data_IF_847527778593
#
_entry.id   IF_847527778593
#
_cell.length_a   1.000
_cell.length_b   1.000
_cell.length_c   1.000
_cell.angle_alpha   90.00
_cell.angle_beta   90.00
_cell.angle_gamma   90.00
#
_symmetry.space_group_name_H-M   'P 1'
#
loop_
_entity.id
_entity.type
_entity.pdbx_description
1 polymer ?
#
# COMPACT_ATOMS: atom_id res chain seq x y z
N UNK A 1 -11.23 20.85 -59.68
CA UNK A 1 -11.14 19.18 -58.98
C UNK A 1 -11.71 18.74 -57.98
N UNK A 2 -12.71 18.41 -58.10
CA UNK A 2 -14.06 17.90 -57.47
C UNK A 2 -14.31 16.24 -57.65
N UNK A 3 -13.82 15.76 -56.42
CA UNK A 3 -13.62 14.46 -55.54
C UNK A 3 -15.09 14.34 -55.09
N UNK A 4 -15.35 13.21 -56.10
CA UNK A 4 -16.42 12.14 -56.28
C UNK A 4 -16.59 11.27 -55.46
N UNK A 5 -16.88 10.98 -54.39
CA UNK A 5 -16.74 9.57 -53.71
C UNK A 5 -18.45 8.99 -53.98
N UNK A 6 -17.80 7.67 -54.66
CA UNK A 6 -18.61 6.99 -54.85
C UNK A 6 -18.80 5.61 -53.71
N UNK A 7 -20.16 5.82 -53.21
CA UNK A 7 -21.00 4.73 -52.29
C UNK A 7 -20.56 3.11 -52.91
N UNK A 8 -19.89 2.39 -51.97
CA UNK A 8 -20.26 1.42 -52.21
C UNK A 8 -21.03 0.67 -51.96
N UNK A 9 -21.30 -0.51 -52.48
CA UNK A 9 -23.19 -0.97 -52.55
C UNK A 9 -23.61 -2.09 -51.14
N UNK A 10 -24.33 -2.17 -50.76
CA UNK A 10 -24.90 -3.11 -49.31
C UNK A 10 -25.27 -4.11 -49.98
N UNK A 11 -24.44 -4.68 -50.54
CA UNK A 11 -24.84 -6.32 -51.25
C UNK A 11 -24.02 -7.49 -50.64
N UNK A 12 -22.76 -7.29 -49.77
CA UNK A 12 -22.53 -8.37 -48.82
C UNK A 12 -22.92 -8.68 -47.31
N UNK A 13 -23.73 -9.09 -47.02
CA UNK A 13 -24.37 -9.60 -45.74
C UNK A 13 -23.28 -10.25 -45.05
N UNK A 14 -22.38 -10.04 -44.57
CA UNK A 14 -20.95 -10.51 -43.83
C UNK A 14 -20.98 -9.62 -42.20
N UNK A 15 -21.53 -10.33 -41.27
CA UNK A 15 -21.62 -9.38 -40.24
C UNK A 15 -20.02 -8.74 -39.86
N UNK A 16 -19.76 -7.78 -39.16
CA UNK A 16 -18.51 -7.00 -38.97
C UNK A 16 -17.70 -8.11 -38.01
N UNK A 17 -16.67 -8.69 -38.62
CA UNK A 17 -15.58 -9.48 -37.95
C UNK A 17 -14.65 -8.44 -37.25
N UNK A 18 -15.16 -8.77 -35.68
CA UNK A 18 -14.34 -7.73 -35.03
C UNK A 18 -13.01 -8.53 -34.72
N UNK A 19 -11.68 -7.76 -35.15
CA UNK A 19 -10.56 -7.90 -34.87
C UNK A 19 -9.94 -8.63 -33.44
N UNK A 20 -10.52 -7.87 -32.26
CA UNK A 20 -10.26 -7.72 -31.11
C UNK A 20 -10.92 -9.06 -30.59
N UNK A 21 -12.29 -9.86 -31.07
CA UNK A 21 -12.71 -10.81 -30.53
C UNK A 21 -11.75 -11.83 -31.03
N UNK A 22 -11.14 -11.58 -32.19
CA UNK A 22 -10.79 -13.12 -33.00
C UNK A 22 -9.55 -13.12 -32.01
N UNK A 23 -8.40 -12.21 -32.11
CA UNK A 23 -7.10 -12.11 -31.31
C UNK A 23 -7.49 -12.67 -29.37
N UNK A 24 -8.22 -12.50 -29.21
CA UNK A 24 -8.79 -12.92 -27.58
C UNK A 24 -8.73 -14.40 -27.84
N UNK A 25 -9.74 -14.42 -28.53
CA UNK A 25 -10.17 -16.71 -29.06
C UNK A 25 -9.14 -17.16 -28.88
N UNK A 26 -7.74 -16.81 -29.95
CA UNK A 26 -6.69 -17.11 -30.36
C UNK A 26 -5.50 -17.39 -29.04
N UNK A 27 -5.70 -16.68 -28.31
CA UNK A 27 -4.88 -16.74 -26.93
C UNK A 27 -5.43 -17.75 -25.82
N UNK A 28 -6.64 -18.25 -25.98
CA UNK A 28 -7.19 -18.75 -24.53
C UNK A 28 -7.23 -19.97 -25.40
N UNK A 29 -7.42 -20.61 -26.48
CA UNK A 29 -6.81 -21.88 -27.24
C UNK A 29 -5.09 -22.17 -27.80
N UNK A 30 -4.28 -21.35 -27.35
CA UNK A 30 -2.88 -21.78 -27.06
C UNK A 30 -2.67 -23.14 -26.42
N UNK A 31 -1.56 -23.68 -26.63
CA UNK A 31 -1.25 -24.83 -25.88
C UNK A 31 -0.54 -24.53 -24.70
N UNK A 32 0.48 -23.29 -24.77
CA UNK A 32 0.82 -22.31 -23.35
C UNK A 32 -0.33 -22.31 -22.32
N UNK A 33 -1.98 -22.12 -23.06
CA UNK A 33 -2.79 -21.40 -22.14
C UNK A 33 -3.17 -23.22 -21.57
N UNK A 34 -3.49 -24.00 -22.14
CA UNK A 34 -3.69 -25.23 -21.95
C UNK A 34 -3.41 -25.91 -20.55
N UNK A 35 -1.96 -25.74 -20.90
CA UNK A 35 -1.00 -26.24 -19.98
C UNK A 35 -0.33 -25.83 -18.74
N UNK A 36 -0.88 -24.10 -18.78
CA UNK A 36 -1.06 -23.33 -17.42
C UNK A 36 -2.17 -23.24 -16.83
N UNK A 37 -3.77 -23.49 -17.70
CA UNK A 37 -4.42 -24.14 -16.87
C UNK A 37 -4.71 -24.81 -15.10
N UNK A 38 -4.11 -25.79 -15.84
CA UNK A 38 -3.97 -26.81 -14.75
C UNK A 38 -2.94 -26.29 -13.28
N UNK A 39 -2.04 -26.17 -13.58
CA UNK A 39 -1.19 -25.10 -12.35
C UNK A 39 -1.89 -24.35 -11.74
N UNK A 40 -2.38 -23.21 -12.60
CA UNK A 40 -3.15 -21.85 -12.34
C UNK A 40 -4.71 -22.52 -11.52
N UNK A 41 -5.39 -23.11 -11.80
CA UNK A 41 -6.34 -23.63 -10.82
C UNK A 41 -6.04 -24.93 -9.60
N UNK A 42 -4.45 -25.36 -9.69
CA UNK A 42 -4.59 -25.99 -8.56
C UNK A 42 -3.81 -25.00 -7.64
N UNK A 43 -3.07 -23.89 -7.80
CA UNK A 43 -2.61 -22.93 -6.90
C UNK A 43 -3.62 -22.05 -6.33
N UNK A 44 -5.12 -21.24 -7.60
CA UNK A 44 -6.14 -20.76 -6.89
C UNK A 44 -6.85 -21.54 -5.99
N UNK A 45 -7.04 -22.76 -6.06
CA UNK A 45 -7.24 -23.65 -4.82
C UNK A 45 -6.74 -23.43 -3.48
N UNK A 46 -5.21 -23.74 -3.51
CA UNK A 46 -4.25 -23.37 -2.36
C UNK A 46 -3.95 -21.69 -1.82
N UNK A 47 -4.29 -20.76 -3.04
CA UNK A 47 -4.56 -19.68 -2.31
C UNK A 47 -5.91 -19.01 -2.04
N UNK A 48 -6.90 -20.01 -1.78
CA UNK A 48 -8.39 -19.57 -2.17
C UNK A 48 -8.67 -19.31 0.00
N UNK A 49 -7.40 -19.84 0.76
CA UNK A 49 -7.87 -19.49 2.18
C UNK A 49 -7.36 -18.03 2.28
N UNK A 50 -6.33 -17.21 1.25
CA UNK A 50 -6.05 -16.13 1.45
C UNK A 50 -7.41 -15.26 1.55
N UNK A 51 -8.57 -15.28 0.73
CA UNK A 51 -9.54 -14.95 0.24
C UNK A 51 -10.31 -14.88 2.08
N UNK A 52 -10.03 -15.07 2.80
CA UNK A 52 -10.00 -14.49 4.51
C UNK A 52 -9.81 -13.01 4.47
N UNK A 53 -8.51 -12.98 4.29
CA UNK A 53 -7.70 -11.92 4.64
C UNK A 53 -7.96 -10.77 3.77
N UNK A 54 -9.51 -10.63 2.95
CA UNK A 54 -9.87 -9.59 2.09
C UNK A 54 -10.83 -8.84 2.79
N UNK A 55 -10.53 -7.76 2.49
CA UNK A 55 -11.55 -6.67 3.56
C UNK A 55 -12.96 -6.93 3.22
N UNK A 56 -13.93 -7.29 3.73
CA UNK A 56 -15.69 -7.91 3.48
C UNK A 56 -16.24 -6.76 2.50
N UNK A 57 -15.67 -6.11 1.52
CA UNK A 57 -16.55 -4.97 1.37
C UNK A 57 -16.03 -4.95 0.00
N UNK A 58 -14.71 -5.36 -0.31
CA UNK A 58 -14.31 -5.45 -1.19
C UNK A 58 -14.57 -6.39 -2.67
N UNK A 59 -14.49 -6.19 -3.96
CA UNK A 59 -15.19 -7.34 -4.79
C UNK A 59 -13.50 -8.05 -5.35
N UNK A 60 -13.79 -9.13 -4.78
CA UNK A 60 -12.22 -10.15 -5.02
C UNK A 60 -11.22 -10.29 -6.03
N UNK A 61 -11.88 -9.50 -7.38
CA UNK A 61 -11.04 -9.43 -8.53
C UNK A 61 -10.07 -8.32 -8.31
N UNK A 62 -10.46 -7.24 -7.89
CA UNK A 62 -10.49 -5.21 -7.28
C UNK A 62 -9.36 -5.70 -6.23
N UNK A 63 -9.47 -6.63 -5.29
CA UNK A 63 -8.99 -6.99 -4.31
C UNK A 63 -6.98 -7.58 -4.66
N UNK A 64 -7.51 -8.74 -5.44
CA UNK A 64 -6.67 -9.33 -6.54
C UNK A 64 -5.26 -8.70 -7.09
N UNK A 65 -6.09 -7.88 -8.02
CA UNK A 65 -5.25 -7.33 -8.96
C UNK A 65 -4.80 -6.13 -8.00
N UNK A 66 -5.07 -5.37 -6.97
CA UNK A 66 -4.24 -4.71 -6.25
C UNK A 66 -3.09 -5.57 -5.32
N UNK A 67 -3.48 -6.43 -5.45
CA UNK A 67 -2.35 -7.26 -4.01
C UNK A 67 -1.03 -7.37 -5.41
N UNK A 68 -1.68 -7.98 -6.42
CA UNK A 68 -0.71 -8.72 -7.21
C UNK A 68 0.58 -7.41 -7.90
N UNK A 69 -0.70 -5.55 -7.93
CA UNK A 69 0.49 -4.74 -8.57
C UNK A 69 1.33 -4.27 -7.18
N UNK A 70 0.99 -3.80 -5.69
CA UNK A 70 1.88 -3.77 -4.85
C UNK A 70 2.94 -4.86 -4.98
N UNK A 71 2.62 -5.96 -5.15
CA UNK A 71 3.59 -7.35 -4.70
C UNK A 71 4.93 -7.05 -5.74
N UNK A 72 3.79 -6.83 -7.20
CA UNK A 72 4.69 -6.85 -8.38
C UNK A 72 6.02 -5.36 -7.90
N UNK A 73 5.37 -4.22 -7.89
CA UNK A 73 6.01 -3.03 -7.83
C UNK A 73 6.96 -3.10 -6.46
N UNK A 74 6.69 -3.86 -5.36
CA UNK A 74 7.61 -4.16 -4.05
C UNK A 74 8.73 -5.20 -4.89
N UNK A 75 8.63 -6.46 -5.62
CA UNK A 75 9.55 -7.25 -6.15
C UNK A 75 10.62 -6.44 -7.70
N UNK A 76 9.84 -5.38 -7.98
CA UNK A 76 10.77 -4.89 -8.95
C UNK A 76 11.88 -3.49 -7.96
N UNK A 77 11.03 -3.33 -6.92
CA UNK A 77 12.27 -2.47 -5.99
C UNK A 77 13.19 -3.13 -5.24
N UNK A 78 12.92 -4.49 -4.47
CA UNK A 78 13.80 -5.05 -4.18
C UNK A 78 14.83 -5.75 -5.11
N UNK A 79 14.57 -6.20 -6.93
CA UNK A 79 15.48 -6.85 -7.52
C UNK A 79 15.80 -5.79 -8.26
N UNK A 80 15.61 -4.29 -8.21
CA UNK A 80 16.80 -3.34 -8.82
C UNK A 80 17.84 -2.93 -7.69
N UNK A 81 17.46 -3.13 -6.30
CA UNK A 81 18.20 -2.74 -5.26
C UNK A 81 19.15 -3.86 -5.02
N UNK A 82 19.08 -4.81 -5.40
CA UNK A 82 19.91 -6.03 -5.25
C UNK A 82 21.24 -6.22 -5.54
N UNK A 83 21.89 -5.40 -6.32
CA UNK A 83 23.06 -5.21 -7.00
C UNK A 83 24.04 -4.11 -6.63
N UNK A 84 24.53 -4.40 -5.18
CA UNK A 84 25.83 -3.34 -5.31
C UNK A 84 25.67 -4.00 -3.34
N UNK A 85 27.18 -4.66 -3.48
CA UNK A 85 27.59 -5.41 -1.82
C UNK A 85 28.63 -4.25 -2.30
N UNK A 86 27.79 -2.89 -1.68
CA UNK A 86 28.96 -1.30 -1.45
C UNK A 86 29.52 -1.88 0.30
N UNK A 87 30.61 -2.18 0.71
CA UNK A 87 31.15 -2.17 1.97
C UNK A 87 30.32 -0.77 2.79
N UNK A 88 29.23 -1.30 3.50
CA UNK A 88 28.32 -0.12 4.63
C UNK A 88 29.41 0.44 5.71
N UNK A 89 29.69 1.90 5.52
CA UNK A 89 30.73 2.83 5.85
C UNK A 89 29.61 3.25 7.01
N UNK A 90 30.16 2.81 8.29
CA UNK A 90 29.42 2.65 9.31
C UNK A 90 28.87 4.35 9.99
N UNK A 91 27.54 4.50 9.64
CA UNK A 91 27.16 5.96 9.70
C UNK A 91 28.28 7.14 10.57
N UNK A 92 29.05 8.05 10.44
CA UNK A 92 29.21 8.92 10.45
C UNK A 92 28.36 9.46 11.58
N UNK A 93 28.17 9.71 13.52
CA UNK A 93 27.06 10.05 13.74
C UNK A 93 27.07 10.82 13.57
N UNK A 94 26.11 11.27 12.16
CA UNK A 94 25.22 12.84 11.47
C UNK A 94 24.56 13.01 12.99
N UNK A 95 24.62 13.68 13.86
CA UNK A 95 24.22 14.67 14.31
C UNK A 95 23.77 15.84 13.66
N UNK A 96 22.46 15.56 12.27
CA UNK A 96 21.88 16.50 11.61
C UNK A 96 20.68 16.10 11.39
N UNK A 97 20.60 15.62 12.67
CA UNK A 97 18.73 15.21 13.17
C UNK A 97 18.20 16.35 14.07
N UNK A 98 17.26 16.90 14.04
CA UNK A 98 16.69 18.15 15.20
C UNK A 98 16.27 17.19 16.03
N UNK A 99 16.45 18.04 17.14
CA UNK A 99 16.66 17.19 19.00
C UNK A 99 15.77 16.44 19.06
N UNK A 100 16.93 15.31 19.60
CA UNK A 100 16.36 14.09 19.88
C UNK A 100 15.12 13.88 20.77
N UNK A 101 14.27 12.66 20.16
CA UNK A 101 12.83 12.95 20.95
C UNK A 101 13.28 12.46 22.42
N UNK A 102 11.96 12.58 23.11
CA UNK A 102 12.40 12.52 24.49
C UNK A 102 11.80 11.28 24.22
N UNK A 103 12.78 9.84 24.94
CA UNK A 103 12.59 8.80 25.48
C UNK A 103 12.44 8.43 26.47
N UNK A 104 11.67 6.92 26.65
CA UNK A 104 11.84 6.52 28.24
C UNK A 104 12.83 4.80 27.32
N UNK A 105 13.47 3.93 28.13
CA UNK A 105 14.08 3.28 28.60
C UNK A 105 13.23 2.25 29.09
N UNK A 106 13.20 1.06 28.26
CA UNK A 106 12.01 0.00 28.67
C UNK A 106 12.80 -0.67 29.68
N UNK A 107 12.54 -1.86 30.53
CA UNK A 107 13.39 -2.90 30.78
C UNK A 107 14.45 -3.61 30.37
N UNK A 108 14.13 -3.74 29.00
CA UNK A 108 14.68 -4.66 27.71
C UNK A 108 16.13 -3.91 27.06
N UNK A 109 16.11 -2.34 27.98
CA UNK A 109 17.26 -1.54 27.22
C UNK A 109 16.56 -0.94 25.59
N UNK A 110 15.68 -1.13 25.32
CA UNK A 110 14.96 -0.52 24.27
C UNK A 110 14.52 0.88 24.34
N UNK A 111 14.47 1.82 23.76
CA UNK A 111 14.03 2.96 23.90
C UNK A 111 13.15 3.29 23.13
N UNK A 112 12.16 3.64 23.85
CA UNK A 112 10.56 4.18 23.44
C UNK A 112 10.54 5.83 23.00
N UNK A 113 9.99 6.18 21.70
CA UNK A 113 10.05 7.48 21.42
C UNK A 113 8.79 7.87 21.72
N UNK A 114 8.13 9.00 22.40
CA UNK A 114 7.08 9.59 22.79
C UNK A 114 7.23 11.43 22.44
N UNK A 115 5.71 11.72 22.61
CA UNK A 115 5.57 13.27 22.06
C UNK A 115 4.24 13.53 23.21
N UNK A 116 4.77 14.75 24.22
CA UNK A 116 3.44 15.23 24.52
C UNK A 116 3.18 16.60 24.15
N UNK A 117 1.98 16.73 24.35
CA UNK A 117 0.95 17.68 24.00
C UNK A 117 -0.38 17.74 25.64
N UNK A 118 -0.79 18.89 25.56
CA UNK A 118 -1.69 19.44 26.39
C UNK A 118 -1.16 20.21 27.41
N UNK A 119 -1.48 19.81 29.05
CA UNK A 119 -0.75 20.24 30.06
C UNK A 119 0.06 19.03 30.27
N UNK A 120 1.21 19.69 31.77
CA UNK A 120 2.54 18.55 32.16
C UNK A 120 1.98 17.89 32.61
N UNK A 121 2.19 16.83 33.30
CA UNK A 121 2.19 15.56 34.29
C UNK A 121 1.48 15.96 35.49
N UNK A 122 1.81 16.69 36.46
CA UNK A 122 1.49 17.71 37.38
C UNK A 122 0.28 18.27 37.22
N UNK A 123 0.04 18.50 36.11
CA UNK A 123 -1.28 19.56 35.94
C UNK A 123 -2.35 19.18 35.29
N UNK A 124 -1.80 17.83 34.92
CA UNK A 124 -2.68 17.07 34.29
C UNK A 124 -4.24 16.21 34.69
N UNK A 125 -5.49 16.86 34.48
CA UNK A 125 -6.74 16.20 34.89
C UNK A 125 -7.05 14.57 34.33
N UNK A 126 -6.29 14.58 33.13
CA UNK A 126 -6.53 13.34 32.22
C UNK A 126 -5.41 13.25 31.85
N UNK A 127 -5.32 12.31 31.73
CA UNK A 127 -3.76 11.09 30.68
C UNK A 127 -4.02 10.51 29.93
N UNK A 128 -3.95 10.61 28.54
CA UNK A 128 -4.44 9.48 27.73
C UNK A 128 -2.87 9.21 26.97
N UNK A 129 -2.86 8.15 26.74
CA UNK A 129 -1.83 7.33 26.00
C UNK A 129 -2.63 6.94 24.37
N UNK A 130 -1.69 7.67 23.34
CA UNK A 130 -2.40 7.19 21.86
C UNK A 130 -1.04 6.92 21.54
N UNK A 131 -1.04 5.69 20.54
CA UNK A 131 -0.04 4.51 19.97
C UNK A 131 -0.90 5.58 18.45
N UNK A 132 0.46 5.42 17.74
CA UNK A 132 0.30 5.61 16.20
C UNK A 132 -0.50 4.90 15.75
N UNK A 133 -1.11 5.20 13.86
CA UNK A 133 -1.32 3.81 13.44
C UNK A 133 -0.35 3.39 12.24
N UNK A 134 -0.32 2.02 12.08
CA UNK A 134 0.92 1.55 11.63
C UNK A 134 1.22 2.12 10.28
N UNK A 135 2.69 2.26 10.05
CA UNK A 135 3.30 3.25 8.77
C UNK A 135 3.29 4.65 9.63
N UNK A 136 3.34 5.22 10.84
CA UNK A 136 2.39 6.63 10.91
C UNK A 136 3.97 7.02 11.88
N UNK A 137 3.72 8.02 12.83
CA UNK A 137 4.98 8.29 13.72
C UNK A 137 4.37 9.32 15.04
N UNK A 138 4.54 9.44 15.97
CA UNK A 138 4.15 10.19 17.14
C UNK A 138 4.42 11.99 16.72
N UNK A 139 4.46 12.04 15.44
CA UNK A 139 4.83 13.48 14.72
C UNK A 139 3.04 13.65 14.23
N UNK A 140 2.40 12.72 13.55
CA UNK A 140 2.02 12.94 13.27
C UNK A 140 0.13 13.48 13.91
N UNK A 141 -0.29 13.00 15.06
CA UNK A 141 -0.52 13.55 16.14
C UNK A 141 -2.08 12.58 16.66
N UNK A 142 -2.88 13.55 17.14
CA UNK A 142 -4.02 12.95 16.95
C UNK A 142 -5.00 13.84 15.89
N UNK A 143 -5.42 13.69 14.64
CA UNK A 143 -6.20 14.54 13.71
C UNK A 143 -7.70 15.72 14.53
N UNK A 144 -7.67 16.47 14.37
CA UNK A 144 -8.98 17.35 14.58
C UNK A 144 -8.48 17.95 16.10
N UNK A 145 -7.41 17.45 17.20
CA UNK A 145 -7.40 17.47 18.31
C UNK A 145 -6.28 18.97 18.18
N UNK A 146 -6.86 20.17 18.96
CA UNK A 146 -5.79 21.13 18.87
C UNK A 146 -4.99 21.29 20.22
N UNK A 147 -4.02 21.47 20.69
CA UNK A 147 -2.80 21.83 21.72
C UNK A 147 -4.28 22.52 22.64
N UNK A 148 -4.52 23.95 22.13
CA UNK A 148 -5.40 24.77 23.56
C UNK A 148 -6.71 23.91 24.03
N UNK A 149 -7.09 23.07 23.01
CA UNK A 149 -8.19 22.33 23.51
C UNK A 149 -7.95 21.25 24.53
N UNK A 150 -6.84 20.43 24.84
CA UNK A 150 -6.55 19.92 25.85
C UNK A 150 -5.76 20.76 26.97
N UNK A 151 -5.01 21.94 27.01
CA UNK A 151 -4.77 22.70 27.77
C UNK A 151 -5.96 23.21 28.70
N UNK A 152 -7.03 23.59 28.01
CA UNK A 152 -8.24 24.03 28.56
C UNK A 152 -9.14 23.13 29.58
N UNK A 153 -9.00 21.72 29.21
CA UNK A 153 -9.45 20.52 29.82
C UNK A 153 -9.00 19.83 30.66
N UNK A 154 -7.65 20.57 30.81
CA UNK A 154 -6.29 20.00 31.64
C UNK A 154 -6.09 18.63 30.88
N UNK A 155 -6.03 18.35 29.70
CA UNK A 155 -5.63 16.79 29.69
C UNK A 155 -3.89 16.73 29.09
N UNK A 156 -3.54 15.96 29.67
CA UNK A 156 -2.24 15.43 28.24
C UNK A 156 -2.48 14.29 27.91
N UNK A 157 -1.90 14.48 26.67
CA UNK A 157 -1.67 13.16 25.75
C UNK A 157 -0.24 12.80 25.38
N UNK A 158 -0.29 11.67 25.58
CA UNK A 158 1.39 11.43 25.14
C UNK A 158 1.20 9.99 24.19
N UNK A 159 1.97 10.56 22.75
CA UNK A 159 1.90 10.19 21.77
C UNK A 159 3.05 9.05 21.72
N UNK A 160 3.09 7.80 21.76
CA UNK A 160 4.08 6.80 21.33
C UNK A 160 4.19 6.44 20.17
N UNK A 161 5.84 5.98 19.91
CA UNK A 161 6.74 5.80 18.18
C UNK A 161 7.39 4.16 18.87
#
# INVERSE_FOLDING_TARGET
>A
CQIHWQAVDPAFGLPPVDPTAQSLAGAEDSELARRLRGPAVAMGKRLSFMNAYLAEDCNPVRCWVITAAVAFVTLIVLGVGSVDDTPVELPKKLYIGPPSAKTIQLPDGRHLAYKEQGVTADRARFSLIAPHYFLSSRLAGIPGIKPSLLEKFGARLVIIN
#
